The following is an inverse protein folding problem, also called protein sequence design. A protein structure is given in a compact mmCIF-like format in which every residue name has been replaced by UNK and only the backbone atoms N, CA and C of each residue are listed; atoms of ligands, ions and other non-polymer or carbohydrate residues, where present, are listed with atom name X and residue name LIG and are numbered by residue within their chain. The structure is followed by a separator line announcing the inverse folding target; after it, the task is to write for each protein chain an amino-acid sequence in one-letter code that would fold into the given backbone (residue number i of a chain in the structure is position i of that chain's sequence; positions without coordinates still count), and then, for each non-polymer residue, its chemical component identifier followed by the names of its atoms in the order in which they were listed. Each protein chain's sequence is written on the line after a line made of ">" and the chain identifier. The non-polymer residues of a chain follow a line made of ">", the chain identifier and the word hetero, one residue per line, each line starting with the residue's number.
data_IF_673648583248
#
_entry.id   IF_673648583248
#
_cell.length_a   1.000
_cell.length_b   1.000
_cell.length_c   1.000
_cell.angle_alpha   90.00
_cell.angle_beta   90.00
_cell.angle_gamma   90.00
#
_symmetry.space_group_name_H-M   'P 1'
#
loop_
_entity.id
_entity.type
_entity.pdbx_description
1 polymer ?
#
# COMPACT_ATOMS: atom_id res chain seq x y z
N UNK A 1 47.43 17.67 7.31
CA UNK A 1 46.15 17.02 7.22
C UNK A 1 45.63 15.58 8.04
N UNK A 2 45.00 15.56 8.26
CA UNK A 2 44.38 14.38 9.05
C UNK A 2 43.53 13.83 8.23
N UNK A 3 43.33 12.51 8.15
CA UNK A 3 42.83 11.27 7.13
C UNK A 3 41.11 11.73 7.68
N UNK A 4 40.08 11.83 6.98
CA UNK A 4 38.73 12.22 6.98
C UNK A 4 38.11 10.77 7.85
N UNK A 5 37.65 10.77 8.71
CA UNK A 5 36.50 9.41 9.47
C UNK A 5 36.05 8.59 8.85
N UNK A 6 36.36 7.29 8.54
CA UNK A 6 35.45 6.96 7.84
C UNK A 6 33.68 6.58 7.99
N UNK A 7 33.13 6.40 7.35
CA UNK A 7 31.54 6.85 7.12
C UNK A 7 30.66 6.24 8.01
N UNK A 8 30.68 6.39 8.85
CA UNK A 8 29.51 5.78 10.61
C UNK A 8 28.00 5.53 10.19
N UNK A 9 27.51 4.90 9.98
CA UNK A 9 26.02 4.25 9.27
C UNK A 9 24.93 4.99 10.57
N UNK A 10 25.73 5.10 12.02
CA UNK A 10 24.89 5.39 12.95
C UNK A 10 24.49 6.83 12.97
N UNK A 11 24.98 7.43 11.96
CA UNK A 11 24.98 9.15 11.84
C UNK A 11 23.48 9.29 11.22
N UNK A 12 22.79 8.32 10.56
CA UNK A 12 21.72 8.70 9.75
C UNK A 12 20.60 8.44 10.72
N UNK A 13 20.50 7.73 11.70
CA UNK A 13 19.85 7.67 12.67
C UNK A 13 19.41 8.66 13.86
N UNK A 14 20.61 9.41 14.04
CA UNK A 14 20.52 10.58 14.96
C UNK A 14 19.64 11.65 14.26
N UNK A 15 18.27 12.50 14.99
CA UNK A 15 17.59 13.30 14.81
C UNK A 15 18.40 14.65 14.83
N UNK A 16 18.42 15.59 14.11
CA UNK A 16 18.70 16.62 13.69
C UNK A 16 18.17 17.25 14.46
N UNK A 17 19.41 18.37 16.00
CA UNK A 17 18.99 19.52 16.32
C UNK A 17 18.64 20.42 16.30
N UNK A 18 18.22 21.01 14.76
CA UNK A 18 17.18 21.61 14.46
C UNK A 18 16.39 21.33 13.46
N UNK A 19 15.19 22.41 13.41
CA UNK A 19 14.58 21.70 11.81
C UNK A 19 14.98 22.01 10.53
N UNK A 20 14.63 21.11 9.72
CA UNK A 20 15.27 21.01 8.32
C UNK A 20 14.37 22.79 7.42
N UNK A 21 15.14 23.48 7.09
CA UNK A 21 14.84 24.80 6.72
C UNK A 21 14.24 24.33 5.56
N UNK A 22 14.16 23.18 4.77
CA UNK A 22 13.73 23.16 3.24
C UNK A 22 12.84 22.11 3.67
N UNK A 23 12.24 21.44 4.74
CA UNK A 23 10.51 20.86 4.89
C UNK A 23 9.85 21.31 4.39
N UNK A 24 9.12 22.29 4.16
CA UNK A 24 8.11 23.33 3.41
C UNK A 24 8.48 23.39 2.17
N UNK A 25 9.53 23.30 1.57
CA UNK A 25 9.54 23.14 -0.12
C UNK A 25 9.69 22.06 -0.50
N UNK A 26 9.77 21.10 0.61
CA UNK A 26 9.77 19.22 0.23
C UNK A 26 8.22 18.53 0.63
N UNK A 27 7.59 19.09 1.19
CA UNK A 27 6.56 18.56 1.22
C UNK A 27 5.43 18.32 0.61
N UNK A 28 5.57 18.87 -0.75
CA UNK A 28 4.24 18.76 -1.68
C UNK A 28 4.26 17.37 -2.25
N UNK A 29 6.00 16.53 -2.14
CA UNK A 29 6.69 15.53 -2.25
C UNK A 29 5.50 14.28 -1.48
N UNK A 30 5.25 14.66 -0.22
CA UNK A 30 4.11 13.95 0.76
C UNK A 30 2.81 14.30 1.29
N UNK A 31 2.07 14.95 0.29
CA UNK A 31 0.98 15.93 0.76
C UNK A 31 0.30 15.22 -0.76
N UNK A 32 -1.16 15.45 -0.25
CA UNK A 32 -2.27 15.42 -1.67
C UNK A 32 -2.37 14.03 -2.25
N UNK A 33 -2.07 13.91 -3.59
CA UNK A 33 -1.67 12.77 -4.00
C UNK A 33 -0.63 12.19 -3.75
N UNK A 34 0.51 12.51 -3.25
CA UNK A 34 2.05 11.62 -2.84
C UNK A 34 1.81 10.77 -1.54
N UNK A 35 0.30 11.34 -0.69
CA UNK A 35 0.55 10.44 0.28
C UNK A 35 0.86 8.92 0.75
N UNK A 36 1.56 8.67 1.70
CA UNK A 36 1.50 7.02 1.77
C UNK A 36 0.12 6.40 0.99
N UNK A 37 -0.68 6.99 2.05
CA UNK A 37 -2.19 6.15 1.59
C UNK A 37 -2.50 6.34 0.54
N UNK A 38 -2.42 7.51 -0.53
CA UNK A 38 -3.34 7.21 -1.75
C UNK A 38 -2.45 6.69 -2.57
N UNK A 39 -0.84 6.08 -2.66
CA UNK A 39 -0.32 5.29 -2.99
C UNK A 39 -0.67 3.88 -2.99
N UNK A 40 -1.33 3.18 -1.98
CA UNK A 40 -1.86 1.89 -1.96
C UNK A 40 -3.31 1.68 -2.74
N UNK A 41 -3.94 3.24 -3.08
CA UNK A 41 -5.49 3.13 -3.53
C UNK A 41 -5.13 2.48 -4.14
N UNK A 42 -4.54 2.18 -5.33
CA UNK A 42 -4.49 1.37 -6.74
C UNK A 42 -3.49 0.15 -6.83
N UNK A 43 -3.33 -0.30 -5.18
CA UNK A 43 -2.56 -1.23 -4.99
C UNK A 43 -3.65 -2.15 -5.95
N UNK A 44 -4.57 -2.55 -5.81
CA UNK A 44 -5.77 -3.97 -5.61
C UNK A 44 -6.66 -3.12 -7.10
N UNK A 45 -6.41 -3.15 -7.97
CA UNK A 45 -8.00 -2.93 -9.37
C UNK A 45 -8.73 -3.42 -9.67
N UNK A 46 -9.77 -3.15 -9.53
CA UNK A 46 -10.66 -4.87 -9.67
C UNK A 46 -10.84 -5.47 -8.97
N UNK A 47 -10.17 -5.57 -7.58
CA UNK A 47 -10.55 -6.61 -6.45
C UNK A 47 -11.54 -6.59 -6.09
N UNK A 48 -12.59 -5.48 -5.93
CA UNK A 48 -14.36 -5.36 -5.51
C UNK A 48 -15.18 -6.34 -6.29
N UNK A 49 -14.39 -5.93 -7.71
CA UNK A 49 -15.47 -6.11 -8.56
C UNK A 49 -15.16 -7.74 -8.96
N UNK A 50 -14.31 -8.25 -8.98
CA UNK A 50 -13.75 -9.43 -8.93
C UNK A 50 -14.18 -10.77 -7.72
N UNK A 51 -14.08 -9.73 -6.20
CA UNK A 51 -14.84 -10.97 -5.21
C UNK A 51 -16.49 -10.85 -5.31
N UNK A 52 -17.19 -9.88 -5.93
CA UNK A 52 -18.97 -9.51 -5.77
C UNK A 52 -19.00 -10.72 -7.08
N UNK A 53 -17.75 -10.52 -8.33
CA UNK A 53 -18.22 -11.87 -9.34
C UNK A 53 -18.36 -13.08 -8.89
N UNK A 54 -16.96 -13.26 -8.12
CA UNK A 54 -16.92 -14.52 -7.56
C UNK A 54 -17.99 -15.36 -6.37
N UNK A 55 -18.18 -14.12 -5.55
CA UNK A 55 -19.37 -14.37 -4.47
C UNK A 55 -20.81 -14.60 -5.37
N UNK A 56 -21.38 -14.24 -6.54
CA UNK A 56 -22.24 -14.14 -7.19
C UNK A 56 -21.87 -15.74 -7.90
N UNK A 57 -20.91 -15.77 -8.31
CA UNK A 57 -20.81 -17.60 -8.98
C UNK A 57 -20.98 -18.56 -7.76
N UNK A 58 -20.34 -18.69 -6.56
CA UNK A 58 -20.27 -19.21 -5.51
C UNK A 58 -22.17 -19.54 -5.17
N UNK A 59 -22.64 -18.27 -4.73
CA UNK A 59 -24.32 -18.33 -4.28
C UNK A 59 -24.92 -19.02 -5.66
N UNK A 60 -24.65 -18.89 -6.89
CA UNK A 60 -25.00 -19.49 -7.65
C UNK A 60 -24.74 -21.13 -7.61
N UNK A 61 -23.76 -21.77 -7.49
CA UNK A 61 -23.23 -23.12 -7.63
C UNK A 61 -24.18 -23.42 -6.74
N UNK A 62 -24.50 -22.55 -5.21
CA UNK A 62 -24.58 -23.35 -4.45
C UNK A 62 -26.17 -23.41 -4.22
N UNK A 63 -27.17 -22.58 -4.97
CA UNK A 63 -28.28 -22.80 -4.83
C UNK A 63 -29.49 -22.95 -5.61
N UNK A 64 -28.24 -23.20 -6.97
CA UNK A 64 -28.52 -23.49 -7.96
C UNK A 64 -28.25 -24.63 -8.60
N UNK A 65 -27.08 -24.96 -9.27
CA UNK A 65 -26.63 -26.29 -9.16
C UNK A 65 -26.37 -27.45 -8.56
N UNK A 66 -26.16 -27.06 -7.16
CA UNK A 66 -26.54 -28.48 -6.04
C UNK A 66 -27.63 -28.90 -5.66
N UNK A 67 -28.56 -28.51 -6.61
CA UNK A 67 -30.04 -28.88 -6.09
C UNK A 67 -30.88 -29.77 -7.21
N UNK A 68 -29.80 -29.88 -8.33
CA UNK A 68 -29.95 -30.77 -9.50
C UNK A 68 -29.37 -32.51 -9.69
N UNK A 69 -27.86 -32.14 -8.67
CA UNK A 69 -27.69 -33.43 -8.64
C UNK A 69 -27.90 -34.78 -7.06
N UNK A 70 -29.13 -34.26 -6.81
CA UNK A 70 -29.67 -34.95 -6.00
C UNK A 70 -31.01 -35.99 -6.27
N UNK A 71 -31.28 -36.12 -7.66
CA UNK A 71 -31.72 -37.29 -8.45
C UNK A 71 -30.39 -38.43 -9.29
N UNK A 72 -30.02 -39.15 -8.06
CA UNK A 72 -28.91 -40.39 -8.80
C UNK A 72 -28.74 -41.08 -7.22
#
# INVERSE_FOLDING_TARGET
>A
MTPRPPFDPQILLKKPTRPDPWARAETWRYTGPFTRWNRFKGAFPGLGIATVAFATYCAYEALFLKKDEHHG
#
